data_IF_500075053461
#
_entry.id   IF_500075053461
#
_cell.length_a   1.000
_cell.length_b   1.000
_cell.length_c   1.000
_cell.angle_alpha   90.00
_cell.angle_beta   90.00
_cell.angle_gamma   90.00
#
_symmetry.space_group_name_H-M   'P 1'
#
loop_
_entity.id
_entity.type
_entity.pdbx_description
1 polymer ?
#
# COMPACT_ATOMS: atom_id res chain seq x y z
N UNK A 1 -34.12 4.25 -38.77
CA UNK A 1 -34.15 3.87 -37.25
C UNK A 1 -34.28 5.74 -37.27
N UNK A 2 -34.63 5.76 -35.59
CA UNK A 2 -34.42 7.18 -35.05
C UNK A 2 -32.58 7.35 -34.83
N UNK A 3 -32.50 6.35 -34.36
CA UNK A 3 -30.45 6.09 -33.91
C UNK A 3 -29.52 5.35 -35.05
N UNK A 4 -28.73 5.67 -34.70
CA UNK A 4 -27.55 4.67 -35.22
C UNK A 4 -27.18 3.72 -34.49
N UNK A 5 -26.73 2.06 -35.60
CA UNK A 5 -26.97 1.19 -34.95
C UNK A 5 -26.13 1.13 -33.42
N UNK A 6 -25.23 1.99 -33.32
CA UNK A 6 -23.76 2.00 -32.17
C UNK A 6 -24.80 2.52 -31.30
N UNK A 7 -25.39 3.41 -31.23
CA UNK A 7 -26.07 3.97 -30.41
C UNK A 7 -27.11 2.62 -29.73
N UNK A 8 -28.30 2.32 -30.78
CA UNK A 8 -29.13 1.53 -30.33
C UNK A 8 -28.40 0.17 -29.62
N UNK A 9 -26.92 0.00 -29.81
CA UNK A 9 -26.83 -1.18 -28.87
C UNK A 9 -25.91 -0.79 -27.48
N UNK A 10 -25.72 -0.01 -27.69
CA UNK A 10 -25.05 0.92 -26.10
C UNK A 10 -25.99 0.69 -25.61
N UNK A 11 -27.36 1.72 -26.03
CA UNK A 11 -27.95 1.73 -24.55
C UNK A 11 -29.22 0.65 -24.68
N UNK A 12 -29.40 -0.14 -25.52
CA UNK A 12 -30.62 -1.34 -25.47
C UNK A 12 -29.73 -3.12 -24.73
N UNK A 13 -28.39 -2.75 -24.80
CA UNK A 13 -27.50 -3.89 -24.40
C UNK A 13 -26.36 -3.15 -23.77
N UNK A 14 -26.51 -2.76 -22.62
CA UNK A 14 -24.83 -2.03 -22.44
C UNK A 14 -24.15 -3.03 -21.18
N UNK A 15 -23.20 -3.55 -21.75
CA UNK A 15 -22.39 -4.66 -20.36
C UNK A 15 -21.54 -3.85 -19.12
N UNK A 16 -22.01 -2.40 -18.92
CA UNK A 16 -21.07 -2.00 -17.91
C UNK A 16 -21.88 -1.19 -17.14
N UNK A 17 -23.12 -1.46 -16.84
CA UNK A 17 -24.26 -0.74 -15.70
C UNK A 17 -24.03 -1.68 -14.59
N UNK A 18 -23.49 -1.37 -13.62
CA UNK A 18 -23.30 -1.51 -12.43
C UNK A 18 -22.66 -0.29 -11.54
N UNK A 19 -22.38 -0.97 -10.28
CA UNK A 19 -21.49 -0.46 -9.18
C UNK A 19 -20.56 -1.50 -9.04
N UNK A 20 -18.94 -0.87 -8.36
CA UNK A 20 -18.21 -1.01 -7.71
C UNK A 20 -18.26 -0.79 -6.31
N UNK A 21 -17.74 -1.86 -5.41
CA UNK A 21 -17.73 -1.97 -3.64
C UNK A 21 -17.05 -0.51 -3.37
N UNK A 22 -16.96 0.76 -2.97
CA UNK A 22 -15.98 1.39 -2.67
C UNK A 22 -14.73 0.88 -1.75
N UNK A 23 -15.37 0.19 -0.54
CA UNK A 23 -14.43 -0.55 0.36
C UNK A 23 -13.24 -1.53 -0.83
N UNK A 24 -13.23 -1.77 -1.70
CA UNK A 24 -12.18 -2.25 -2.42
C UNK A 24 -11.22 -1.07 -3.11
N UNK A 25 -9.64 -1.57 -2.60
CA UNK A 25 -9.02 -0.86 -2.76
C UNK A 25 -8.86 -0.39 -4.00
N UNK A 26 -7.94 0.87 -4.46
CA UNK A 26 -7.98 0.99 -5.34
C UNK A 26 -9.46 1.56 -6.50
N UNK A 27 -10.32 2.00 -5.41
CA UNK A 27 -11.74 1.91 -6.43
C UNK A 27 -12.41 3.36 -6.21
N UNK A 28 -12.77 4.33 -6.91
CA UNK A 28 -13.35 5.69 -6.90
C UNK A 28 -14.62 5.63 -7.94
N UNK A 29 -15.52 6.67 -7.25
CA UNK A 29 -16.31 7.17 -7.68
C UNK A 29 -16.84 8.01 -8.09
N UNK A 30 -17.45 9.09 -9.26
CA UNK A 30 -17.94 10.10 -9.48
C UNK A 30 -19.27 10.36 -9.33
N UNK A 31 -19.88 11.01 -9.29
CA UNK A 31 -21.60 11.74 -9.33
C UNK A 31 -21.75 13.39 -10.34
N UNK A 32 -22.39 12.87 -11.44
CA UNK A 32 -22.56 14.09 -12.32
C UNK A 32 -23.76 14.65 -12.05
N UNK A 33 -24.69 15.81 -12.01
CA UNK A 33 -25.85 16.17 -11.57
C UNK A 33 -26.39 15.76 -10.37
N UNK A 34 -27.74 15.86 -10.38
CA UNK A 34 -28.10 16.08 -8.99
C UNK A 34 -29.59 15.06 -9.04
N UNK A 35 -30.19 14.36 -8.33
CA UNK A 35 -31.12 14.22 -8.68
C UNK A 35 -32.87 14.33 -8.51
N UNK A 36 -33.13 14.14 -9.51
CA UNK A 36 -34.50 14.74 -9.87
C UNK A 36 -34.79 16.09 -10.99
N UNK A 37 -33.15 16.71 -11.06
CA UNK A 37 -33.14 17.17 -12.52
C UNK A 37 -32.04 16.92 -13.52
N UNK A 38 -32.71 16.98 -14.76
CA UNK A 38 -31.98 16.24 -15.88
C UNK A 38 -31.25 15.20 -15.88
N UNK A 39 -30.31 14.79 -16.09
CA UNK A 39 -29.93 13.75 -16.50
C UNK A 39 -28.46 13.61 -15.91
N UNK A 40 -28.29 12.62 -14.93
CA UNK A 40 -27.72 12.19 -13.70
C UNK A 40 -27.08 10.89 -14.03
N UNK A 41 -25.64 10.86 -13.63
CA UNK A 41 -25.22 9.40 -13.74
C UNK A 41 -24.02 8.96 -12.53
N UNK A 42 -24.01 7.97 -11.81
CA UNK A 42 -22.65 7.50 -11.14
C UNK A 42 -22.23 6.67 -11.82
N UNK A 43 -20.18 7.14 -11.90
CA UNK A 43 -19.34 6.65 -12.80
C UNK A 43 -18.14 5.84 -11.32
N UNK A 44 -17.96 4.67 -11.70
CA UNK A 44 -17.44 3.88 -10.89
C UNK A 44 -15.81 3.34 -11.47
N UNK A 45 -14.86 3.48 -11.05
CA UNK A 45 -13.48 3.00 -11.84
C UNK A 45 -12.49 2.24 -10.49
N UNK A 46 -12.48 1.23 -11.05
CA UNK A 46 -11.29 0.32 -9.88
C UNK A 46 -9.86 -0.06 -11.09
N UNK A 47 -8.88 0.12 -10.32
CA UNK A 47 -7.44 0.07 -10.88
C UNK A 47 -6.59 -1.23 -10.12
N UNK A 48 -5.88 -1.50 -10.46
CA UNK A 48 -4.44 -2.48 -10.10
C UNK A 48 -3.47 -1.38 -9.70
N UNK A 49 -2.63 -1.99 -8.88
CA UNK A 49 -1.55 -1.24 -8.31
C UNK A 49 -0.52 -1.00 -9.36
N UNK A 50 -0.88 -1.27 -10.42
CA UNK A 50 0.07 -0.37 -11.83
C UNK A 50 -0.86 0.37 -12.29
N UNK A 51 -1.50 0.92 -11.54
CA UNK A 51 -2.70 2.13 -12.62
C UNK A 51 -3.42 1.29 -13.41
N UNK A 52 -3.68 0.01 -13.54
CA UNK A 52 -4.15 -0.74 -15.07
C UNK A 52 -5.82 -0.49 -14.53
N UNK A 53 -6.39 0.01 -15.24
CA UNK A 53 -8.24 -0.06 -15.01
C UNK A 53 -8.43 -1.25 -15.76
N UNK A 54 -8.90 -2.20 -14.16
CA UNK A 54 -9.76 -3.10 -14.30
C UNK A 54 -11.16 -3.41 -14.33
N UNK A 55 -11.87 -2.70 -13.81
CA UNK A 55 -13.22 -2.32 -13.76
C UNK A 55 -13.63 -0.75 -14.00
N UNK A 56 -14.78 -0.30 -15.12
CA UNK A 56 -14.95 0.40 -15.62
C UNK A 56 -16.66 0.15 -15.13
N UNK A 57 -17.73 0.90 -14.64
CA UNK A 57 -18.90 0.42 -14.29
C UNK A 57 -19.45 1.79 -14.19
N UNK A 58 -21.12 2.29 -14.44
CA UNK A 58 -21.69 3.45 -13.84
C UNK A 58 -23.13 2.74 -13.70
N UNK A 59 -24.07 4.04 -13.29
CA UNK A 59 -25.69 4.15 -13.47
C UNK A 59 -25.86 5.09 -13.86
N UNK A 60 -27.14 5.58 -14.64
CA UNK A 60 -27.63 6.14 -15.42
C UNK A 60 -28.78 6.69 -15.58
N UNK A 61 -29.08 7.98 -15.37
CA UNK A 61 -30.69 8.05 -15.34
C UNK A 61 -31.02 9.04 -16.15
N UNK A 62 -31.54 9.28 -17.40
CA UNK A 62 -31.63 10.22 -18.33
C UNK A 62 -31.63 9.70 -19.89
N UNK A 63 -30.84 10.89 -20.67
CA UNK A 63 -31.35 10.72 -22.03
C UNK A 63 -30.96 9.22 -22.67
N UNK A 64 -31.23 8.10 -23.57
CA UNK A 64 -30.29 7.53 -24.48
C UNK A 64 -28.76 7.62 -24.59
N UNK A 65 -28.66 8.74 -25.07
CA UNK A 65 -27.29 9.15 -25.58
C UNK A 65 -26.56 9.28 -24.53
N UNK A 66 -26.81 9.34 -22.84
CA UNK A 66 -25.83 9.31 -21.74
C UNK A 66 -25.74 7.93 -21.65
N UNK A 67 -26.43 6.99 -21.60
CA UNK A 67 -26.70 5.48 -21.58
C UNK A 67 -25.36 4.89 -22.30
N UNK A 68 -25.47 5.45 -23.78
CA UNK A 68 -24.78 4.83 -24.75
C UNK A 68 -23.63 5.39 -24.38
N UNK A 69 -23.06 6.74 -24.24
CA UNK A 69 -21.67 7.73 -24.35
C UNK A 69 -21.19 6.55 -23.54
N UNK A 70 -21.41 6.96 -21.87
CA UNK A 70 -21.12 5.94 -21.22
C UNK A 70 -20.71 4.41 -21.19
N UNK A 71 -21.23 3.82 -21.36
CA UNK A 71 -20.93 2.65 -22.18
C UNK A 71 -20.03 2.70 -23.03
N UNK A 72 -19.37 3.44 -23.86
CA UNK A 72 -18.64 3.64 -25.21
C UNK A 72 -17.33 4.01 -23.86
N UNK A 73 -17.56 4.84 -23.28
CA UNK A 73 -16.40 5.38 -22.46
C UNK A 73 -15.82 4.19 -21.40
N UNK A 74 -16.74 3.18 -20.95
CA UNK A 74 -16.41 2.50 -20.31
C UNK A 74 -16.04 1.09 -21.06
N UNK A 75 -16.36 0.81 -22.12
CA UNK A 75 -15.36 0.33 -23.14
C UNK A 75 -13.65 0.47 -23.58
N UNK A 76 -14.03 1.60 -23.58
CA UNK A 76 -12.23 2.74 -23.86
C UNK A 76 -11.58 2.23 -23.17
N UNK A 77 -12.01 2.84 -21.64
CA UNK A 77 -11.17 2.66 -20.58
C UNK A 77 -10.82 1.37 -20.25
N UNK A 78 -11.30 0.39 -19.98
CA UNK A 78 -10.86 -1.09 -19.53
C UNK A 78 -9.61 -1.45 -20.19
N UNK A 79 -8.88 -1.87 -19.54
CA UNK A 79 -7.51 -2.89 -19.57
C UNK A 79 -6.27 -1.57 -20.04
N UNK A 80 -7.19 -0.33 -20.33
CA UNK A 80 -6.34 1.11 -20.49
C UNK A 80 -5.44 1.06 -19.20
N UNK A 81 -3.89 1.82 -19.05
CA UNK A 81 -3.59 2.14 -17.91
C UNK A 81 -4.17 3.56 -17.63
N UNK A 82 -4.32 4.10 -16.40
CA UNK A 82 -4.58 5.21 -15.62
C UNK A 82 -3.78 6.65 -16.49
N UNK A 83 -2.55 6.43 -16.93
CA UNK A 83 -1.58 7.73 -16.53
C UNK A 83 -1.59 7.61 -18.27
N UNK A 84 -1.81 6.69 -19.34
CA UNK A 84 -1.59 6.34 -20.59
C UNK A 84 -3.37 6.42 -21.10
N UNK A 85 -4.20 6.69 -20.43
CA UNK A 85 -5.58 6.53 -21.12
C UNK A 85 -5.87 6.92 -22.58
N UNK A 86 -6.91 6.18 -23.02
CA UNK A 86 -7.40 6.89 -24.33
C UNK A 86 -7.70 8.37 -24.09
N UNK A 87 -6.79 9.46 -25.01
CA UNK A 87 -7.64 10.24 -25.09
C UNK A 87 -8.72 10.64 -26.05
N UNK A 88 -9.64 11.08 -26.11
CA UNK A 88 -11.28 11.51 -26.88
C UNK A 88 -11.56 12.90 -26.32
N UNK A 89 -11.88 13.98 -26.89
CA UNK A 89 -12.99 15.15 -26.67
C UNK A 89 -14.01 14.48 -26.59
N UNK A 90 -15.45 15.39 -26.46
CA UNK A 90 -16.64 15.46 -26.70
C UNK A 90 -17.31 15.09 -28.16
N UNK A 91 -16.22 15.78 -28.71
CA UNK A 91 -16.55 15.77 -30.43
C UNK A 91 -16.46 14.68 -30.79
N UNK A 92 -15.58 13.82 -30.52
CA UNK A 92 -15.26 12.11 -30.68
C UNK A 92 -16.78 11.35 -30.22
N UNK A 93 -17.61 11.79 -28.97
CA UNK A 93 -18.92 10.71 -28.75
C UNK A 93 -20.21 11.45 -29.63
N UNK A 94 -19.89 12.55 -29.91
CA UNK A 94 -20.99 13.05 -31.47
C UNK A 94 -21.02 12.70 -32.25
N UNK A 95 -19.76 12.16 -32.94
CA UNK A 95 -19.24 11.58 -33.83
C UNK A 95 -19.72 9.80 -34.12
N UNK A 96 -19.41 9.52 -32.75
CA UNK A 96 -19.92 8.37 -32.67
C UNK A 96 -21.10 7.76 -32.46
N UNK A 97 -21.51 8.53 -31.72
CA UNK A 97 -23.27 8.32 -31.64
C UNK A 97 -23.81 9.23 -32.41
N UNK A 98 -23.37 10.04 -33.13
CA UNK A 98 -24.59 10.95 -34.19
C UNK A 98 -25.75 11.57 -33.04
N UNK A 99 -24.86 12.60 -32.13
CA UNK A 99 -25.38 13.10 -30.73
C UNK A 99 -26.17 14.23 -31.85
N UNK A 100 -27.56 14.63 -31.91
CA UNK A 100 -27.66 15.96 -32.28
C UNK A 100 -27.52 17.16 -31.58
N UNK A 101 -27.24 17.88 -31.76
CA UNK A 101 -27.10 19.73 -31.45
C UNK A 101 -27.59 19.84 -30.07
N UNK A 102 -28.90 19.60 -30.30
CA UNK A 102 -29.77 19.75 -28.98
C UNK A 102 -29.30 18.98 -27.72
N UNK A 103 -28.51 18.13 -28.18
CA UNK A 103 -27.90 16.89 -27.10
C UNK A 103 -26.57 17.02 -26.95
N UNK A 104 -25.62 18.26 -27.35
CA UNK A 104 -24.13 17.94 -27.20
C UNK A 104 -24.07 17.94 -25.55
N UNK A 105 -24.54 18.72 -24.54
CA UNK A 105 -24.60 19.39 -23.09
C UNK A 105 -24.03 17.93 -22.60
N UNK A 106 -24.97 16.62 -23.13
CA UNK A 106 -24.99 15.12 -22.50
C UNK A 106 -23.16 14.89 -23.03
N UNK A 107 -22.61 15.15 -24.11
CA UNK A 107 -21.50 14.60 -24.54
C UNK A 107 -20.73 15.42 -23.93
N UNK A 108 -20.75 16.51 -23.70
CA UNK A 108 -19.79 17.27 -22.56
C UNK A 108 -19.99 16.66 -21.02
N UNK A 109 -21.31 16.35 -20.66
CA UNK A 109 -21.19 16.06 -19.19
C UNK A 109 -20.33 14.94 -19.18
N UNK A 110 -20.44 13.56 -19.96
CA UNK A 110 -19.71 12.28 -20.02
C UNK A 110 -18.65 12.61 -19.98
N UNK A 111 -17.83 13.66 -20.42
CA UNK A 111 -15.99 13.89 -21.05
C UNK A 111 -15.87 14.50 -19.54
N UNK A 112 -16.62 14.99 -18.74
CA UNK A 112 -15.99 16.68 -17.79
C UNK A 112 -16.23 15.24 -16.81
N UNK A 113 -16.86 14.46 -16.46
CA UNK A 113 -16.98 12.65 -15.74
C UNK A 113 -16.12 11.71 -16.05
N UNK A 114 -15.73 11.69 -17.26
CA UNK A 114 -14.56 10.99 -17.38
C UNK A 114 -13.28 11.39 -16.97
N UNK A 115 -13.03 12.83 -17.42
CA UNK A 115 -12.08 13.50 -17.01
C UNK A 115 -11.84 13.52 -15.26
N UNK A 116 -13.27 13.78 -14.65
CA UNK A 116 -12.65 14.10 -13.03
C UNK A 116 -12.27 12.77 -12.53
N UNK A 117 -13.22 11.29 -12.81
CA UNK A 117 -13.37 10.09 -12.30
C UNK A 117 -11.51 9.42 -12.30
N UNK A 118 -11.17 9.90 -13.67
CA UNK A 118 -9.30 9.88 -13.94
C UNK A 118 -8.51 10.44 -13.34
N UNK A 119 -8.78 11.97 -12.99
CA UNK A 119 -7.80 12.85 -11.93
C UNK A 119 -8.25 12.28 -10.09
N UNK A 120 -9.58 11.98 -10.02
CA UNK A 120 -9.71 11.33 -8.67
C UNK A 120 -9.14 10.00 -8.34
N UNK A 121 -8.72 8.94 -9.27
CA UNK A 121 -8.04 7.53 -9.25
C UNK A 121 -6.91 7.94 -9.55
N UNK A 122 -6.33 8.93 -10.02
CA UNK A 122 -4.38 9.43 -10.31
C UNK A 122 -4.22 9.82 -8.81
N UNK A 123 -4.93 10.50 -8.22
CA UNK A 123 -4.72 11.23 -6.79
C UNK A 123 -4.43 10.34 -5.99
N UNK A 124 -5.62 9.20 -6.42
CA UNK A 124 -5.58 7.68 -5.11
C UNK A 124 -4.64 6.95 -4.98
N UNK A 125 -4.19 6.68 -6.26
CA UNK A 125 -2.96 5.77 -6.67
C UNK A 125 -1.70 6.68 -6.24
N UNK A 126 -1.22 7.91 -6.35
CA UNK A 126 -0.11 8.67 -6.17
C UNK A 126 -0.38 8.13 -4.37
N UNK A 127 -1.24 8.71 -3.70
CA UNK A 127 -1.30 9.01 -2.20
C UNK A 127 -1.11 7.03 -1.83
N UNK A 128 -1.98 6.22 -2.18
CA UNK A 128 -1.07 4.83 -1.93
C UNK A 128 0.09 4.34 -2.37
N UNK A 129 1.03 4.85 -3.64
CA UNK A 129 2.42 4.80 -3.47
C UNK A 129 3.30 5.29 -2.58
N UNK A 130 2.92 6.52 -2.42
CA UNK A 130 3.25 7.37 -1.31
C UNK A 130 3.06 7.03 0.12
N UNK A 131 2.51 6.10 0.35
CA UNK A 131 2.31 5.12 1.74
C UNK A 131 2.66 4.23 2.02
N UNK A 132 3.25 3.32 0.04
CA UNK A 132 3.53 2.19 0.22
C UNK A 132 5.15 2.56 0.54
N UNK A 133 5.41 3.23 -0.26
CA UNK A 133 7.34 3.88 0.48
C UNK A 133 7.45 4.43 1.22
N UNK A 134 6.76 4.74 2.36
CA UNK A 134 6.47 4.98 3.60
C UNK A 134 7.04 4.04 4.17
N UNK A 135 5.61 3.33 4.56
CA UNK A 135 5.72 1.35 4.64
C UNK A 135 7.04 1.01 4.52
N UNK A 136 7.64 1.12 2.87
CA UNK A 136 8.65 0.29 2.70
C UNK A 136 10.25 1.18 3.64
N UNK A 137 10.13 2.17 3.75
CA UNK A 137 11.20 2.69 4.67
C UNK A 137 10.74 2.87 6.36
N UNK A 138 10.25 2.62 6.39
CA UNK A 138 9.55 2.19 7.68
C UNK A 138 10.38 0.53 7.93
N UNK A 139 10.19 -0.07 6.85
CA UNK A 139 10.40 -1.48 6.53
C UNK A 139 12.11 -1.35 6.32
N UNK A 140 12.28 -0.91 5.80
CA UNK A 140 13.94 -0.80 5.37
C UNK A 140 14.33 -0.14 6.86
N UNK A 141 14.34 0.49 7.95
CA UNK A 141 14.36 0.92 9.35
C UNK A 141 13.97 -0.27 10.08
N UNK A 142 13.19 -1.27 9.69
CA UNK A 142 13.51 -2.24 10.57
C UNK A 142 14.32 -2.94 10.03
N UNK A 143 15.42 -3.00 8.66
CA UNK A 143 16.55 -3.95 8.27
C UNK A 143 17.89 -3.98 9.69
N UNK A 144 17.50 -3.80 10.62
CA UNK A 144 18.48 -2.71 11.80
C UNK A 144 18.94 -4.32 12.51
N UNK A 145 18.12 -5.48 12.95
CA UNK A 145 18.74 -6.66 13.14
C UNK A 145 17.38 -7.80 12.85
N UNK A 146 18.01 -8.85 12.50
CA UNK A 146 17.54 -10.16 11.52
C UNK A 146 17.68 -11.33 13.03
N UNK A 147 16.88 -11.89 13.16
CA UNK A 147 16.88 -13.29 13.99
C UNK A 147 17.18 -14.47 12.89
N UNK A 148 17.83 -15.63 13.46
CA UNK A 148 17.34 -17.12 12.82
C UNK A 148 16.46 -17.37 12.98
N UNK A 149 16.19 -18.56 12.70
CA UNK A 149 14.84 -19.35 12.64
C UNK A 149 14.68 -19.96 14.70
N UNK A 150 16.03 -20.15 14.77
CA UNK A 150 16.26 -21.29 15.91
C UNK A 150 16.16 -20.35 17.16
N UNK A 151 16.77 -18.68 16.58
CA UNK A 151 16.64 -17.56 17.59
C UNK A 151 15.19 -17.63 17.77
N UNK A 152 14.45 -17.14 16.67
CA UNK A 152 13.05 -16.72 17.25
C UNK A 152 12.51 -17.91 17.95
N UNK A 153 12.52 -18.79 17.74
CA UNK A 153 11.84 -19.85 18.10
C UNK A 153 12.15 -20.03 19.65
N UNK A 154 12.93 -19.63 20.10
CA UNK A 154 14.34 -19.93 21.01
C UNK A 154 13.11 -18.96 22.28
N UNK A 155 13.45 -17.55 21.66
CA UNK A 155 12.91 -16.14 22.33
C UNK A 155 10.96 -16.20 22.23
N UNK A 156 10.21 -17.17 21.81
CA UNK A 156 8.99 -16.98 21.38
C UNK A 156 8.49 -18.13 22.84
N UNK A 157 9.77 -19.62 22.93
CA UNK A 157 9.32 -19.87 23.72
C UNK A 157 9.45 -19.90 25.01
N UNK A 158 10.45 -18.57 25.10
CA UNK A 158 10.71 -18.20 26.60
C UNK A 158 9.80 -17.00 26.96
N UNK A 159 9.07 -15.86 25.94
CA UNK A 159 8.40 -15.55 26.03
C UNK A 159 7.05 -15.57 26.56
N UNK A 160 6.37 -17.23 25.48
CA UNK A 160 5.07 -17.70 26.59
C UNK A 160 5.03 -18.31 27.69
N UNK A 161 6.44 -18.32 27.97
CA UNK A 161 6.67 -18.93 29.75
C UNK A 161 6.55 -17.55 30.53
N UNK A 162 6.69 -16.47 30.01
CA UNK A 162 6.30 -15.38 30.76
C UNK A 162 5.35 -14.43 30.60
N UNK A 163 4.52 -14.44 31.58
CA UNK A 163 3.01 -14.04 31.37
C UNK A 163 2.61 -12.62 31.02
N UNK A 164 3.74 -11.50 31.09
CA UNK A 164 3.60 -10.11 31.45
C UNK A 164 4.44 -9.73 30.13
N UNK A 165 5.60 -10.63 29.44
CA UNK A 165 6.02 -10.08 28.48
C UNK A 165 5.88 -9.97 27.29
N UNK A 166 5.30 -9.10 26.00
CA UNK A 166 5.23 -9.11 24.65
C UNK A 166 6.31 -8.86 23.84
N UNK A 167 7.33 -8.79 24.44
CA UNK A 167 8.71 -9.10 23.24
C UNK A 167 9.96 -8.67 24.46
N UNK A 168 11.18 -8.64 23.53
CA UNK A 168 12.80 -8.26 23.74
C UNK A 168 12.92 -6.72 23.39
N UNK A 169 14.13 -5.92 24.23
CA UNK A 169 14.30 -5.09 23.76
C UNK A 169 15.91 -4.90 23.43
N UNK A 170 16.58 -4.79 22.44
CA UNK A 170 17.89 -4.53 21.95
C UNK A 170 18.41 -3.09 22.41
N UNK A 171 19.68 -3.37 23.21
CA UNK A 171 20.44 -1.83 23.50
C UNK A 171 21.77 -2.07 23.32
N UNK A 172 22.48 -0.92 23.24
CA UNK A 172 24.22 -0.79 23.71
C UNK A 172 24.39 -0.16 24.88
N UNK A 173 25.34 -0.99 26.15
CA UNK A 173 25.38 -0.36 26.65
C UNK A 173 26.91 0.56 26.87
N UNK A 174 27.54 1.12 27.47
CA UNK A 174 29.06 1.59 27.33
C UNK A 174 29.75 0.70 28.56
N UNK A 175 30.64 0.27 28.40
CA UNK A 175 31.41 -0.64 29.09
C UNK A 175 32.88 -0.79 29.55
N UNK A 176 33.92 0.01 30.15
CA UNK A 176 35.16 0.25 30.30
C UNK A 176 35.03 1.46 29.23
N UNK A 177 36.59 2.05 29.25
CA UNK A 177 37.19 3.01 28.45
C UNK A 177 36.16 3.70 27.01
N UNK A 178 36.24 2.02 26.13
CA UNK A 178 35.92 2.32 25.09
C UNK A 178 34.99 0.93 24.34
N UNK A 179 34.85 0.41 25.38
CA UNK A 179 33.59 -1.03 25.29
C UNK A 179 32.81 -0.79 25.22
N UNK A 180 31.26 -1.70 24.53
CA UNK A 180 30.20 -1.59 23.80
C UNK A 180 29.69 -3.09 24.19
N UNK A 181 28.50 -3.42 24.84
CA UNK A 181 28.07 -4.46 25.57
C UNK A 181 26.82 -4.75 25.09
N UNK A 182 25.92 -5.94 24.34
CA UNK A 182 24.85 -6.06 24.08
C UNK A 182 23.76 -6.16 25.16
N UNK A 183 22.84 -5.31 25.46
CA UNK A 183 21.75 -5.95 26.55
C UNK A 183 20.55 -5.74 26.07
N UNK A 184 19.83 -7.03 26.47
CA UNK A 184 18.49 -7.55 26.07
C UNK A 184 18.10 -7.69 27.21
N UNK A 185 16.61 -6.79 27.19
CA UNK A 185 15.77 -6.23 28.08
C UNK A 185 14.51 -7.21 27.84
N UNK A 186 13.54 -8.01 28.70
CA UNK A 186 12.31 -8.15 28.32
C UNK A 186 10.90 -7.10 28.53
N UNK A 187 10.34 -6.30 27.40
CA UNK A 187 8.98 -5.47 27.44
C UNK A 187 7.64 -6.00 27.15
N UNK A 188 7.04 -5.56 28.12
CA UNK A 188 5.47 -5.75 28.09
C UNK A 188 5.04 -4.90 26.76
N UNK A 189 5.59 -3.72 26.77
CA UNK A 189 5.34 -2.79 25.84
C UNK A 189 6.49 -1.96 25.03
N UNK A 190 6.44 -1.40 23.55
CA UNK A 190 7.14 -0.66 23.13
C UNK A 190 7.43 0.56 23.92
N UNK A 191 8.65 1.30 23.91
CA UNK A 191 9.23 2.68 24.47
C UNK A 191 9.01 3.74 23.27
N UNK A 192 8.87 4.97 23.44
CA UNK A 192 8.51 5.98 22.30
C UNK A 192 9.78 6.01 21.51
N UNK A 193 11.09 5.49 21.99
CA UNK A 193 12.23 5.96 21.18
C UNK A 193 12.47 4.85 20.47
N UNK A 194 11.82 3.50 20.73
CA UNK A 194 12.26 1.84 20.43
C UNK A 194 11.44 2.46 18.69
N UNK A 195 12.64 1.63 17.75
CA UNK A 195 12.31 1.15 16.60
C UNK A 195 11.76 -0.27 16.83
N UNK A 196 10.32 -0.97 16.18
CA UNK A 196 9.58 -2.06 16.83
C UNK A 196 9.29 -3.08 15.32
N UNK A 197 9.66 -3.75 15.50
CA UNK A 197 9.52 -5.30 14.93
C UNK A 197 8.76 -6.32 14.98
N UNK A 198 7.82 -6.85 14.36
CA UNK A 198 7.28 -7.57 14.51
C UNK A 198 7.90 -9.28 14.53
N UNK A 199 7.65 -9.74 15.90
CA UNK A 199 8.70 -11.19 15.43
C UNK A 199 7.85 -12.61 15.30
N UNK A 200 6.57 -12.29 16.04
CA UNK A 200 5.12 -13.26 15.58
C UNK A 200 4.51 -12.89 16.33
N UNK A 201 3.11 -13.46 15.67
CA UNK A 201 1.54 -13.09 16.20
C UNK A 201 1.94 -11.88 17.17
N UNK A 202 1.48 -11.07 18.31
CA UNK A 202 1.65 -10.58 18.95
C UNK A 202 2.38 -9.98 19.68
N UNK A 203 3.82 -11.22 19.38
CA UNK A 203 5.31 -10.30 19.67
C UNK A 203 5.56 -9.75 18.89
N UNK A 204 6.85 -8.97 19.91
CA UNK A 204 7.80 -7.42 19.12
C UNK A 204 9.17 -7.36 20.18
N UNK A 205 9.88 -6.97 18.84
CA UNK A 205 11.15 -6.88 18.68
C UNK A 205 11.72 -5.62 19.25
N UNK A 206 11.93 -4.74 20.34
CA UNK A 206 12.06 -3.38 20.37
C UNK A 206 13.97 -3.45 19.54
N UNK A 207 14.61 -1.92 19.27
CA UNK A 207 15.53 -1.71 19.07
C UNK A 207 15.68 -0.27 19.85
N UNK A 208 16.79 -0.22 21.22
CA UNK A 208 16.74 1.39 21.11
C UNK A 208 17.37 2.07 20.28
N UNK A 209 16.43 3.39 19.81
CA UNK A 209 16.93 4.09 18.92
C UNK A 209 18.38 4.86 18.70
N UNK A 210 18.69 4.94 19.93
CA UNK A 210 20.00 5.54 20.15
C UNK A 210 21.25 4.57 19.76
N UNK A 211 21.22 3.40 20.31
CA UNK A 211 21.58 2.17 19.97
C UNK A 211 21.73 1.46 18.72
N UNK A 212 20.79 2.05 17.81
CA UNK A 212 20.17 1.31 16.45
C UNK A 212 22.05 1.39 15.68
N UNK A 213 22.50 2.69 15.30
CA UNK A 213 23.78 2.73 14.18
C UNK A 213 24.69 1.95 14.64
N UNK A 214 24.96 1.52 15.88
CA UNK A 214 26.02 0.04 16.17
C UNK A 214 25.19 -1.13 16.45
N UNK A 215 23.58 -1.24 15.86
CA UNK A 215 23.06 -2.48 15.67
C UNK A 215 22.59 -2.90 14.44
N UNK A 216 22.48 -2.10 13.25
CA UNK A 216 22.40 -2.15 12.18
C UNK A 216 22.52 -3.53 11.87
N UNK A 217 21.96 -4.07 10.78
CA UNK A 217 22.46 -5.11 9.83
C UNK A 217 22.94 -6.81 10.63
N UNK A 218 22.74 -6.25 12.22
CA UNK A 218 23.25 -7.31 13.57
C UNK A 218 22.69 -8.40 12.88
N UNK A 219 22.87 -9.77 13.13
CA UNK A 219 22.13 -10.97 12.71
C UNK A 219 22.26 -11.94 14.05
N UNK A 220 21.32 -12.12 14.95
CA UNK A 220 21.62 -13.19 15.83
C UNK A 220 21.08 -14.46 15.78
N UNK A 221 21.88 -15.66 16.16
CA UNK A 221 21.23 -16.72 16.07
C UNK A 221 21.50 -17.05 17.42
N UNK A 222 20.79 -18.41 17.51
CA UNK A 222 20.76 -19.24 19.23
C UNK A 222 21.68 -20.87 18.71
N UNK A 223 22.76 -21.07 19.21
CA UNK A 223 23.43 -22.25 18.69
C UNK A 223 24.09 -23.05 20.04
N UNK A 224 24.02 -24.12 19.50
CA UNK A 224 24.46 -25.14 20.61
C UNK A 224 25.90 -25.08 20.56
N UNK A 225 26.74 -24.60 21.68
CA UNK A 225 28.08 -24.57 21.66
C UNK A 225 28.80 -25.69 23.07
N UNK A 226 29.67 -27.40 22.18
CA UNK A 226 29.36 -28.54 23.07
C UNK A 226 28.04 -28.29 23.48
N UNK A 227 28.39 -28.43 24.80
CA UNK A 227 27.21 -29.17 26.20
C UNK A 227 26.42 -28.04 26.20
N UNK A 228 26.73 -26.65 25.74
CA UNK A 228 25.57 -25.23 26.37
C UNK A 228 24.97 -24.89 25.22
N UNK A 229 23.95 -24.46 25.23
CA UNK A 229 23.10 -23.41 24.12
C UNK A 229 23.39 -21.82 24.77
N UNK A 230 23.28 -20.84 23.47
CA UNK A 230 24.14 -19.72 23.36
C UNK A 230 23.52 -18.58 22.61
N UNK A 231 23.47 -17.38 22.84
CA UNK A 231 23.05 -16.70 21.42
C UNK A 231 24.29 -15.77 20.94
N UNK A 232 24.29 -16.01 19.67
CA UNK A 232 25.77 -15.46 19.13
C UNK A 232 25.04 -14.33 18.25
N UNK A 233 26.03 -13.47 18.20
CA UNK A 233 25.63 -11.57 17.97
C UNK A 233 26.38 -11.78 17.02
N UNK A 234 26.01 -11.28 15.58
CA UNK A 234 27.26 -11.71 14.38
C UNK A 234 26.88 -10.04 13.80
N UNK A 235 27.40 -9.35 14.47
CA UNK A 235 27.90 -7.55 14.04
C UNK A 235 28.10 -7.17 12.82
N UNK A 236 27.91 -7.07 11.64
CA UNK A 236 28.77 -6.37 10.65
C UNK A 236 29.71 -4.86 10.96
N UNK A 237 28.95 -4.23 12.02
CA UNK A 237 30.03 -2.84 12.57
C UNK A 237 30.59 -3.21 13.57
N UNK A 238 30.85 -4.55 14.15
CA UNK A 238 32.13 -5.00 15.06
C UNK A 238 33.42 -5.28 14.50
N UNK A 239 34.43 -4.25 15.28
CA UNK A 239 35.84 -4.38 15.13
C UNK A 239 36.60 -4.94 15.69
N UNK A 240 36.26 -5.17 16.75
CA UNK A 240 37.04 -6.14 18.29
C UNK A 240 36.30 -7.04 19.17
N UNK A 241 36.69 -7.97 19.51
CA UNK A 241 35.85 -8.58 20.67
C UNK A 241 36.80 -8.80 21.54
N UNK A 242 36.25 -8.13 23.31
CA UNK A 242 37.32 -8.79 24.06
C UNK A 242 37.58 -10.31 24.34
N UNK A 243 38.58 -10.95 24.64
CA UNK A 243 38.92 -12.66 24.27
C UNK A 243 37.61 -13.53 25.48
N UNK A 244 36.85 -12.41 26.46
CA UNK A 244 35.78 -13.18 27.54
C UNK A 244 34.98 -13.39 26.17
N UNK A 245 34.45 -12.61 25.45
CA UNK A 245 33.45 -12.29 24.55
C UNK A 245 32.12 -11.28 24.65
N UNK A 246 32.62 -10.60 26.35
CA UNK A 246 31.16 -9.74 26.59
C UNK A 246 30.93 -8.59 26.41
N UNK A 247 32.11 -8.18 25.23
CA UNK A 247 32.02 -6.66 25.09
C UNK A 247 32.37 -6.59 23.54
N UNK A 248 32.38 -5.56 22.88
CA UNK A 248 33.17 -5.30 21.42
C UNK A 248 33.42 -3.80 21.40
N UNK A 249 34.17 -3.38 20.14
CA UNK A 249 34.20 -2.14 19.79
C UNK A 249 33.39 -1.75 18.28
N UNK A 250 33.39 -0.78 17.98
CA UNK A 250 32.88 -0.21 16.74
C UNK A 250 34.19 0.88 16.46
N UNK A 251 34.14 1.21 14.76
CA UNK A 251 34.58 2.48 14.50
C UNK A 251 33.83 3.46 14.96
N UNK A 252 34.39 4.69 15.05
CA UNK A 252 33.72 5.83 15.66
C UNK A 252 33.71 6.58 14.53
N UNK A 253 32.67 7.06 14.03
CA UNK A 253 32.04 7.90 12.94
C UNK A 253 32.17 9.64 13.56
#
# INVERSE_FOLDING_TARGET
>A
MMYNNLLERCFFSPKHVGVIDLAEPLTVCYRSGKAGRGDVFDFYLQCDKQGSIVKARFKAYGNPYLIAALELVCHRLESSNIREHPQFDYSWLVEQLEIPGTRYPVALQVHDGYQEILKIMQEKLEGELEMSEVMQHRSDLAAGVTLSDAAKQHILSYLDKQKDSKGIRLSVKRTGCSGLSYVVDYVQSPQDNDIVQVLADDYIICIDKSSYPYLKGMKVDYVRQGLNYKFVFDNPNQKGQCGCGESFTVEDY
#
